data_IF_318675151876
#
_entry.id   IF_318675151876
#
_cell.length_a   1.000
_cell.length_b   1.000
_cell.length_c   1.000
_cell.angle_alpha   90.00
_cell.angle_beta   90.00
_cell.angle_gamma   90.00
#
_symmetry.space_group_name_H-M   'P 1'
#
loop_
_entity.id
_entity.type
_entity.pdbx_description
1 polymer ?
#
# COMPACT_ATOMS: atom_id res chain seq x y z
N UNK A 1 7.99 5.81 11.01
CA UNK A 1 8.35 4.90 9.24
C UNK A 1 8.71 5.68 8.41
N UNK A 2 8.41 7.30 7.95
CA UNK A 2 8.50 8.12 7.29
C UNK A 2 9.78 8.98 8.01
N UNK A 3 9.80 9.31 9.67
CA UNK A 3 10.75 10.17 9.65
C UNK A 3 11.80 9.16 10.43
N UNK A 4 11.39 7.52 10.42
CA UNK A 4 13.07 6.61 10.88
C UNK A 4 13.98 6.89 9.55
N UNK A 5 12.70 6.83 8.18
CA UNK A 5 13.33 6.93 6.99
C UNK A 5 14.25 8.20 6.88
N UNK A 6 13.78 9.48 7.05
CA UNK A 6 14.69 10.51 6.42
C UNK A 6 15.34 10.97 7.47
N UNK A 7 15.51 10.38 8.68
CA UNK A 7 16.51 10.48 9.78
C UNK A 7 17.74 9.81 9.44
N UNK A 8 17.85 8.68 8.50
CA UNK A 8 18.54 7.98 8.13
C UNK A 8 19.67 8.94 7.02
N UNK A 9 21.16 8.91 8.35
CA UNK A 9 22.34 9.47 8.24
C UNK A 9 23.78 8.79 7.68
N UNK A 10 24.33 9.20 6.34
CA UNK A 10 25.50 8.59 6.68
C UNK A 10 26.68 8.71 7.76
N UNK A 11 27.29 7.86 8.59
CA UNK A 11 28.15 7.44 9.41
C UNK A 11 29.59 7.79 9.13
N UNK A 12 30.15 8.30 10.00
CA UNK A 12 31.51 8.65 9.51
C UNK A 12 32.31 7.50 8.75
N UNK A 13 32.45 6.36 9.84
CA UNK A 13 32.90 5.01 9.57
C UNK A 13 31.78 4.04 8.30
N UNK A 14 31.27 4.46 8.18
CA UNK A 14 30.20 3.24 7.41
C UNK A 14 30.43 3.80 5.82
N UNK A 15 30.57 2.35 5.30
CA UNK A 15 30.72 1.95 3.60
C UNK A 15 29.12 2.37 2.83
N UNK A 16 29.38 3.09 2.03
CA UNK A 16 27.97 3.44 0.89
C UNK A 16 27.30 2.41 0.97
N UNK A 17 27.82 0.66 0.84
CA UNK A 17 26.64 -0.16 0.38
C UNK A 17 26.09 -0.29 2.06
N UNK A 18 26.56 -0.13 3.26
CA UNK A 18 26.48 -0.42 4.70
C UNK A 18 25.27 0.70 4.64
N UNK A 19 25.33 1.74 4.21
CA UNK A 19 24.12 2.66 3.72
C UNK A 19 23.16 2.50 3.42
N UNK A 20 23.15 1.88 2.04
CA UNK A 20 22.22 1.36 1.38
C UNK A 20 21.65 0.41 1.83
N UNK A 21 22.32 -0.94 2.84
CA UNK A 21 21.33 -1.43 3.10
C UNK A 21 20.76 -1.06 4.35
N UNK A 22 20.88 0.16 5.26
CA UNK A 22 20.11 1.03 6.36
C UNK A 22 18.93 1.59 5.51
N UNK A 23 18.60 2.33 4.89
CA UNK A 23 17.98 2.43 3.71
C UNK A 23 16.84 1.80 3.94
N UNK A 24 17.61 0.27 3.25
CA UNK A 24 16.62 -0.57 3.02
C UNK A 24 15.54 -0.89 3.95
N UNK A 25 15.83 -0.78 5.04
CA UNK A 25 15.03 -1.62 6.14
C UNK A 25 13.53 -0.98 6.57
N UNK A 26 14.11 0.87 6.88
CA UNK A 26 12.50 1.20 6.46
C UNK A 26 11.92 1.65 5.31
N UNK A 27 12.46 1.45 4.52
CA UNK A 27 11.89 1.33 2.97
C UNK A 27 10.77 -0.18 3.03
N UNK A 28 11.79 -1.49 3.21
CA UNK A 28 10.76 -1.89 3.02
C UNK A 28 9.54 -2.36 4.17
N UNK A 29 9.77 -1.81 4.98
CA UNK A 29 8.91 -1.36 6.50
C UNK A 29 7.28 -0.51 5.95
N UNK A 30 8.06 0.29 5.06
CA UNK A 30 6.84 1.05 4.32
C UNK A 30 6.18 0.11 2.73
N UNK A 31 7.27 -0.51 2.12
CA UNK A 31 6.36 -1.16 1.53
C UNK A 31 5.56 -2.45 1.82
N UNK A 32 5.87 -2.93 3.13
CA UNK A 32 4.41 -3.46 4.02
C UNK A 32 3.33 -3.12 4.57
N UNK A 33 3.80 -1.87 4.67
CA UNK A 33 2.00 -1.21 4.68
C UNK A 33 1.19 -0.77 3.82
N UNK A 34 1.86 -0.63 2.86
CA UNK A 34 1.11 -0.70 1.24
C UNK A 34 -0.07 -2.09 1.33
N UNK A 35 0.29 -3.03 1.51
CA UNK A 35 -1.00 -4.01 1.51
C UNK A 35 -1.66 -3.83 2.83
N UNK A 36 -1.53 -3.26 3.87
CA UNK A 36 -2.55 -2.90 4.55
C UNK A 36 -3.32 -1.65 4.79
N UNK A 37 -2.48 -0.79 3.71
CA UNK A 37 -3.63 0.06 3.68
C UNK A 37 -4.92 0.02 2.56
N UNK A 38 -4.24 -0.90 1.82
CA UNK A 38 -5.21 -1.52 0.71
C UNK A 38 -6.35 -2.42 1.05
N UNK A 39 -5.91 -3.18 1.98
CA UNK A 39 -6.80 -3.93 2.88
C UNK A 39 -7.71 -2.53 4.03
N UNK A 40 -7.19 -1.71 4.37
CA UNK A 40 -7.96 -0.83 5.02
C UNK A 40 -8.92 -0.03 4.59
N UNK A 41 -8.75 0.18 3.18
CA UNK A 41 -9.61 0.56 1.78
C UNK A 41 -10.85 -0.18 1.65
N UNK A 42 -10.67 -1.44 1.62
CA UNK A 42 -11.57 -2.42 1.31
C UNK A 42 -12.54 -2.93 2.41
N UNK A 43 -12.08 -2.64 3.25
CA UNK A 43 -12.87 -3.14 5.26
C UNK A 43 -13.80 -1.67 4.93
N UNK A 44 -12.96 -0.83 4.57
CA UNK A 44 -14.11 0.88 4.60
C UNK A 44 -15.41 0.60 4.04
N UNK A 45 -15.17 -0.51 2.82
CA UNK A 45 -16.73 -0.37 2.44
C UNK A 45 -17.57 -0.51 2.68
N UNK A 46 -19.25 0.08 2.66
CA UNK A 46 -20.22 -0.51 3.44
C UNK A 46 -20.68 -1.89 2.57
N UNK A 47 -21.64 -2.67 3.25
CA UNK A 47 -21.92 -4.01 2.82
C UNK A 47 -22.80 -4.42 1.75
N UNK A 48 -23.38 -3.07 1.33
CA UNK A 48 -23.88 -3.20 0.07
C UNK A 48 -22.96 -3.01 -1.05
N UNK A 49 -21.54 -3.24 -0.87
CA UNK A 49 -20.78 -3.29 -1.84
C UNK A 49 -20.01 -4.74 -1.68
N UNK A 50 -20.25 -5.26 -0.49
CA UNK A 50 -20.03 -6.94 0.22
C UNK A 50 -19.39 -8.08 -1.62
N UNK A 51 -20.41 -7.76 -2.58
CA UNK A 51 -19.93 -8.87 -4.14
C UNK A 51 -18.64 -7.94 -4.44
N UNK A 52 -18.73 -6.64 -4.16
CA UNK A 52 -17.39 -6.01 -4.91
C UNK A 52 -16.27 -6.04 -3.81
N UNK A 53 -16.50 -5.74 -2.60
CA UNK A 53 -15.29 -6.31 -1.49
C UNK A 53 -14.99 -7.93 -1.59
N UNK A 54 -15.52 -9.14 -1.93
CA UNK A 54 -15.24 -10.20 -2.26
C UNK A 54 -14.36 -10.42 -3.72
N UNK A 55 -14.60 -9.54 -4.82
CA UNK A 55 -14.04 -9.89 -5.89
C UNK A 55 -12.47 -8.41 -5.94
N UNK A 56 -12.00 -8.32 -4.74
CA UNK A 56 -10.72 -7.28 -4.51
C UNK A 56 -10.30 -8.49 -3.45
N UNK A 57 -11.09 -9.04 -2.63
CA UNK A 57 -10.03 -10.06 -1.87
C UNK A 57 -9.71 -11.28 -2.09
N UNK A 58 -10.30 -11.43 -3.84
CA UNK A 58 -9.93 -12.82 -4.93
C UNK A 58 -8.65 -12.11 -5.75
N UNK A 59 -7.87 -11.21 -5.40
CA UNK A 59 -7.05 -10.70 -6.45
C UNK A 59 -5.48 -10.92 -5.66
N UNK A 60 -4.92 -12.19 -6.94
CA UNK A 60 -3.15 -12.70 -6.18
C UNK A 60 -2.37 -11.32 -5.51
N UNK A 61 -2.56 -10.62 -5.69
CA UNK A 61 -2.08 -9.16 -5.28
C UNK A 61 -2.87 -8.10 -4.85
N UNK A 62 -2.70 -7.28 -3.77
CA UNK A 62 -3.52 -6.06 -3.27
C UNK A 62 -2.70 -5.16 -3.33
N UNK A 63 -2.78 -4.84 -4.84
CA UNK A 63 -1.70 -3.76 -5.62
C UNK A 63 -2.70 -2.61 -5.02
N UNK A 64 -2.08 -1.38 -4.80
CA UNK A 64 -2.78 0.00 -3.99
C UNK A 64 -3.38 0.94 -5.63
N UNK A 65 -2.15 0.60 -6.80
CA UNK A 65 -2.91 0.79 -8.41
C UNK A 65 -4.21 0.16 -8.49
N UNK A 66 -4.44 -1.55 -8.40
CA UNK A 66 -5.21 -1.72 -8.81
C UNK A 66 -6.62 -1.72 -8.33
N UNK A 67 -6.20 -1.68 -6.69
CA UNK A 67 -7.32 -1.47 -6.07
C UNK A 67 -8.06 0.18 -6.08
N UNK A 68 -7.08 1.39 -6.36
CA UNK A 68 -7.68 2.58 -7.00
C UNK A 68 -8.81 2.28 -8.03
N UNK A 69 -7.93 1.71 -8.92
CA UNK A 69 -8.73 1.69 -10.64
C UNK A 69 -10.14 0.89 -10.57
N UNK A 70 -9.99 -0.18 -9.59
CA UNK A 70 -11.40 -0.83 -9.51
C UNK A 70 -12.49 0.26 -9.12
N UNK A 71 -12.00 0.64 -7.59
CA UNK A 71 -12.56 1.74 -6.88
C UNK A 71 -13.32 2.61 -7.87
N UNK A 72 -12.41 3.71 -8.90
CA UNK A 72 -13.43 4.37 -9.60
C UNK A 72 -14.06 3.76 -10.75
N UNK A 73 -13.68 2.91 -11.11
CA UNK A 73 -14.49 2.07 -12.28
C UNK A 73 -15.88 1.29 -11.63
N UNK A 74 -15.53 0.30 -10.09
CA UNK A 74 -16.45 0.59 -9.45
C UNK A 74 -18.44 2.09 -9.18
N UNK A 75 -17.48 2.99 -8.67
CA UNK A 75 -18.35 4.41 -8.47
C UNK A 75 -18.54 4.39 -10.00
N UNK A 76 -18.26 5.00 -11.47
CA UNK A 76 -18.56 4.76 -12.70
C UNK A 76 -20.05 4.19 -12.78
N UNK A 77 -19.79 2.72 -12.45
CA UNK A 77 -21.06 1.54 -12.68
C UNK A 77 -21.93 1.97 -11.66
N UNK A 78 -22.00 2.22 -10.74
CA UNK A 78 -22.44 2.69 -9.25
C UNK A 78 -23.30 3.88 -9.93
N UNK A 79 -23.06 5.47 -10.59
CA UNK A 79 -23.53 6.48 -10.66
C UNK A 79 -24.24 6.22 -12.21
N UNK A 80 -24.11 4.70 -12.93
CA UNK A 80 -24.88 5.15 -14.31
C UNK A 80 -25.88 3.87 -13.78
N UNK A 81 -26.64 3.48 -13.01
CA UNK A 81 -27.53 2.92 -12.78
C UNK A 81 -28.50 3.45 -11.71
#
# INVERSE_FOLDING_TARGET
AYDDLFSVRKRENESLQALINRVDDPMQQIRNLRPLASMALIRALPDEFSTFTSSLLLLEKLDCTAIHQAFITKETQHRCR
#
